data_IF_515149869301
#
_entry.id   IF_515149869301
#
_cell.length_a   1.000
_cell.length_b   1.000
_cell.length_c   1.000
_cell.angle_alpha   90.00
_cell.angle_beta   90.00
_cell.angle_gamma   90.00
#
_symmetry.space_group_name_H-M   'P 1'
#
loop_
_entity.id
_entity.type
_entity.pdbx_description
1 polymer ?
#
# COMPACT_ATOMS: atom_id res chain seq x y z
N UNK A 1 1.81 6.03 8.08
CA UNK A 1 0.74 5.96 7.19
C UNK A 1 -0.20 6.77 8.09
N UNK A 2 -1.70 6.85 7.29
CA UNK A 2 -2.52 7.49 7.36
C UNK A 2 -3.44 7.32 8.87
N UNK A 3 -3.56 8.43 9.64
CA UNK A 3 -4.70 7.90 11.00
C UNK A 3 -5.76 7.36 10.69
N UNK A 4 -5.33 6.57 11.47
CA UNK A 4 -6.34 5.40 11.79
C UNK A 4 -7.70 5.74 12.39
N UNK A 5 -7.90 6.49 13.50
CA UNK A 5 -9.54 6.71 13.88
C UNK A 5 -10.10 7.49 12.90
N UNK A 6 -9.98 8.33 11.80
CA UNK A 6 -10.97 8.50 11.26
C UNK A 6 -11.17 7.61 9.73
N UNK A 7 -10.15 7.07 9.52
CA UNK A 7 -10.45 6.04 8.36
C UNK A 7 -10.56 4.41 8.37
N UNK A 8 -11.21 4.06 8.39
CA UNK A 8 -11.95 2.26 8.73
C UNK A 8 -10.78 1.76 7.61
N UNK A 9 -10.75 1.82 6.47
CA UNK A 9 -9.42 1.17 5.79
C UNK A 9 -8.17 1.02 5.82
N UNK A 10 -7.66 2.36 6.82
CA UNK A 10 -6.09 2.21 7.20
C UNK A 10 -6.56 1.69 7.93
N UNK A 11 -7.03 1.36 8.85
CA UNK A 11 -7.14 0.39 10.16
C UNK A 11 -7.04 -1.47 9.79
N UNK A 12 -8.11 -1.41 8.61
CA UNK A 12 -7.93 -2.53 8.70
C UNK A 12 -7.02 -3.51 7.87
N UNK A 13 -6.43 -2.42 6.86
CA UNK A 13 -4.95 -2.49 6.22
C UNK A 13 -3.83 -2.57 7.21
N UNK A 14 -4.01 -2.14 8.46
CA UNK A 14 -2.71 -2.32 9.76
C UNK A 14 -3.10 -3.64 10.00
N UNK A 15 -4.10 -3.90 10.60
CA UNK A 15 -4.66 -5.34 11.41
C UNK A 15 -4.21 -6.10 10.62
N UNK A 16 -4.43 -6.23 9.03
CA UNK A 16 -3.98 -7.52 8.33
C UNK A 16 -2.69 -7.29 8.39
N UNK A 17 -1.66 -6.80 7.88
CA UNK A 17 -0.51 -6.32 8.24
C UNK A 17 0.26 -6.97 9.59
N UNK A 18 0.02 -6.60 10.73
CA UNK A 18 -0.11 -7.13 11.76
C UNK A 18 0.28 -8.24 12.25
N UNK A 19 -1.37 -8.71 11.75
CA UNK A 19 -1.78 -10.38 11.66
C UNK A 19 -0.37 -10.70 11.17
N UNK A 20 -0.50 -10.61 9.61
CA UNK A 20 0.65 -11.36 8.88
C UNK A 20 1.96 -11.66 9.27
N UNK A 21 2.55 -10.62 9.61
CA UNK A 21 3.56 -10.23 10.39
C UNK A 21 3.87 -11.09 11.60
N UNK A 22 3.16 -11.39 12.42
CA UNK A 22 2.58 -11.66 13.57
C UNK A 22 3.11 -13.53 13.23
N UNK A 23 2.19 -13.86 12.30
CA UNK A 23 1.93 -15.64 11.87
C UNK A 23 3.93 -15.88 11.59
N UNK A 24 4.58 -14.96 10.96
CA UNK A 24 5.62 -14.79 10.51
C UNK A 24 6.66 -14.52 11.58
N UNK A 25 6.42 -14.32 12.92
CA UNK A 25 7.17 -13.91 13.67
C UNK A 25 8.58 -12.70 13.39
N UNK A 26 7.72 -11.76 12.97
CA UNK A 26 8.31 -10.80 12.54
C UNK A 26 7.69 -9.58 12.92
N UNK A 27 8.02 -8.43 14.04
CA UNK A 27 7.59 -7.42 14.83
C UNK A 27 7.86 -6.45 13.80
N UNK A 28 7.29 -4.87 14.01
CA UNK A 28 7.02 -3.99 13.60
C UNK A 28 7.61 -2.95 14.61
N UNK A 29 8.81 -2.97 14.29
CA UNK A 29 9.99 -1.98 15.29
C UNK A 29 9.63 -0.60 15.30
N UNK A 30 9.09 0.08 13.97
CA UNK A 30 8.35 1.36 14.57
C UNK A 30 7.34 1.87 13.53
N UNK A 31 6.41 3.15 13.71
CA UNK A 31 5.28 3.55 13.55
C UNK A 31 5.01 4.77 13.64
N UNK A 32 5.11 5.23 12.16
CA UNK A 32 4.16 6.50 12.25
C UNK A 32 3.49 7.23 11.15
N UNK A 33 2.23 7.79 11.93
CA UNK A 33 1.17 8.37 11.49
C UNK A 33 0.78 9.65 11.21
N UNK A 34 -0.08 10.11 10.20
CA UNK A 34 0.12 11.77 9.84
C UNK A 34 -1.83 11.50 10.02
N UNK A 35 -2.21 12.78 10.03
CA UNK A 35 -3.68 13.26 10.03
C UNK A 35 -3.38 14.03 8.80
N UNK A 36 -4.36 13.52 7.59
CA UNK A 36 -5.07 14.08 6.40
C UNK A 36 -4.76 12.99 5.09
N UNK A 37 -4.85 14.12 3.99
CA UNK A 37 -4.67 12.99 2.52
C UNK A 37 -2.83 12.88 2.03
N UNK A 38 -2.77 11.63 1.95
CA UNK A 38 -2.07 11.06 1.13
C UNK A 38 -1.10 12.24 0.31
N UNK A 39 0.12 12.24 0.54
CA UNK A 39 0.67 12.82 -0.06
C UNK A 39 2.46 12.63 -0.44
N UNK A 40 3.19 12.84 -1.32
CA UNK A 40 4.18 12.61 -1.89
C UNK A 40 5.53 13.23 -1.08
N UNK A 41 4.71 14.61 -0.71
CA UNK A 41 5.96 15.45 0.21
C UNK A 41 5.60 14.80 1.79
N UNK A 42 4.53 14.18 2.19
CA UNK A 42 4.41 13.81 3.53
C UNK A 42 5.36 12.61 3.62
N UNK A 43 5.35 11.74 2.71
CA UNK A 43 5.77 10.27 2.27
C UNK A 43 7.62 10.36 2.72
N UNK A 44 8.17 11.65 1.88
CA UNK A 44 9.67 12.01 1.65
C UNK A 44 9.82 12.34 3.31
N UNK A 45 8.98 13.38 4.09
CA UNK A 45 8.89 13.58 5.83
C UNK A 45 9.30 12.76 6.18
N UNK A 46 8.15 12.07 6.69
CA UNK A 46 7.86 10.93 7.15
C UNK A 46 9.35 9.59 7.16
N UNK A 47 9.66 9.51 6.26
CA UNK A 47 10.39 8.79 5.48
C UNK A 47 11.90 8.85 6.06
N UNK A 48 12.10 10.40 6.44
CA UNK A 48 13.47 10.86 6.52
C UNK A 48 13.56 10.85 8.42
N UNK A 49 12.65 11.36 8.91
CA UNK A 49 11.80 11.31 10.22
C UNK A 49 12.59 10.08 10.88
N UNK A 50 11.39 8.84 10.20
CA UNK A 50 11.92 7.51 10.53
C UNK A 50 12.74 6.80 10.44
N UNK A 51 13.79 6.92 8.96
CA UNK A 51 15.46 6.90 9.50
C UNK A 51 16.23 7.32 10.41
N UNK A 52 15.55 8.71 10.25
CA UNK A 52 16.87 9.40 11.25
C UNK A 52 16.76 8.94 12.88
N UNK A 53 15.23 7.86 13.40
CA UNK A 53 15.50 7.81 14.54
C UNK A 53 15.47 6.41 14.62
N UNK A 54 15.29 5.90 13.64
CA UNK A 54 15.47 3.87 13.00
C UNK A 54 16.74 3.72 12.26
N UNK A 55 17.55 4.15 12.55
CA UNK A 55 18.31 3.93 11.36
C UNK A 55 18.56 2.57 11.10
N UNK A 56 18.29 1.21 11.82
CA UNK A 56 18.66 0.03 11.51
C UNK A 56 17.18 -1.01 10.63
N UNK A 57 16.56 -0.10 10.88
CA UNK A 57 15.20 -0.25 9.82
C UNK A 57 15.61 -0.84 8.24
N UNK A 58 15.74 -1.88 8.18
CA UNK A 58 16.01 -3.03 6.49
C UNK A 58 14.73 -3.07 6.07
N UNK A 59 13.32 -2.57 6.10
CA UNK A 59 11.82 -2.32 5.35
C UNK A 59 10.77 -1.40 5.97
N UNK A 60 10.39 -0.86 5.17
CA UNK A 60 9.11 0.26 4.93
C UNK A 60 8.11 -0.27 4.23
N UNK A 61 6.84 -0.52 5.53
CA UNK A 61 5.44 -0.54 4.39
C UNK A 61 4.56 0.62 4.83
N UNK A 62 4.30 1.31 3.69
CA UNK A 62 3.42 2.38 3.57
C UNK A 62 1.76 1.69 3.27
N UNK A 63 1.01 2.65 4.27
CA UNK A 63 -0.26 2.58 3.81
C UNK A 63 -1.00 2.82 2.92
N UNK A 64 -0.31 3.78 1.51
CA UNK A 64 -0.93 3.67 0.37
C UNK A 64 0.60 4.43 -0.81
N UNK A 65 0.35 4.14 -1.56
CA UNK A 65 0.97 4.31 -2.60
C UNK A 65 1.60 5.90 -2.86
N UNK A 66 1.39 6.81 -2.51
CA UNK A 66 1.15 7.85 -2.85
C UNK A 66 2.64 8.31 -1.61
N UNK A 67 2.35 7.94 -0.20
CA UNK A 67 3.78 8.29 0.52
C UNK A 67 4.39 6.91 0.71
N UNK A 68 4.04 6.01 0.00
CA UNK A 68 5.24 5.06 -0.66
C UNK A 68 6.04 5.71 -2.09
N UNK A 69 5.19 6.35 -2.99
CA UNK A 69 6.21 6.62 -3.70
C UNK A 69 6.94 7.87 -3.17
N UNK A 70 6.49 8.68 -2.22
CA UNK A 70 7.06 9.95 -1.82
C UNK A 70 8.67 9.20 -1.09
N UNK A 71 8.69 8.16 -0.42
CA UNK A 71 9.48 7.53 0.72
C UNK A 71 10.87 7.13 -0.59
N UNK A 72 10.20 6.40 -1.66
CA UNK A 72 11.22 5.87 -2.71
C UNK A 72 11.96 6.88 -3.05
N UNK A 73 11.54 8.02 -3.50
CA UNK A 73 11.93 9.38 -3.85
C UNK A 73 13.22 10.03 -3.45
N UNK A 74 13.12 9.74 -2.11
CA UNK A 74 13.76 10.09 -0.97
C UNK A 74 14.83 9.42 -1.01
N UNK A 75 14.19 8.41 -1.33
CA UNK A 75 16.09 6.95 -0.48
C UNK A 75 17.00 6.83 -2.27
N UNK A 76 15.93 7.07 -2.96
CA UNK A 76 16.63 7.58 -4.16
C UNK A 76 17.25 8.68 -4.15
N UNK A 77 16.73 9.68 -4.28
CA UNK A 77 17.45 11.27 -3.53
C UNK A 77 18.87 10.82 -3.05
N UNK A 78 19.02 10.15 -1.75
CA UNK A 78 20.17 10.07 -1.11
C UNK A 78 21.03 8.69 -1.62
N UNK A 79 20.65 8.25 -2.69
CA UNK A 79 21.85 7.50 -2.90
C UNK A 79 21.95 5.69 -1.71
N UNK A 80 20.72 5.28 -1.72
CA UNK A 80 20.25 3.88 -0.72
C UNK A 80 20.11 2.97 -1.48
N UNK A 81 20.47 1.91 -1.30
CA UNK A 81 20.52 0.76 -2.34
C UNK A 81 18.83 -0.25 -1.74
N UNK A 82 18.15 0.29 -3.13
CA UNK A 82 17.43 -0.85 -2.82
C UNK A 82 16.95 -2.01 -4.00
N UNK A 83 16.61 -2.92 -3.15
CA UNK A 83 16.11 -3.68 -2.09
C UNK A 83 17.18 -3.82 -1.52
N UNK A 84 18.46 -3.16 -1.72
CA UNK A 84 19.56 -4.06 -1.01
C UNK A 84 19.86 -3.69 0.31
N UNK A 85 19.72 -2.43 0.62
CA UNK A 85 19.66 -1.89 1.50
C UNK A 85 18.74 -1.85 2.59
N UNK A 86 17.47 -1.03 1.78
CA UNK A 86 15.62 -0.99 2.64
C UNK A 86 14.87 -1.51 1.52
N UNK A 87 14.07 -2.35 2.19
CA UNK A 87 13.01 -3.23 1.37
C UNK A 87 11.56 -2.04 1.56
N UNK A 88 10.66 -1.73 0.33
CA UNK A 88 9.91 -1.11 0.45
C UNK A 88 8.76 -1.98 -0.01
N UNK A 89 7.20 -0.76 0.60
CA UNK A 89 5.79 -1.40 -0.24
C UNK A 89 4.98 -0.79 -0.12
N UNK A 90 4.03 -0.51 -0.81
CA UNK A 90 2.34 0.41 -0.74
C UNK A 90 1.52 -0.57 -0.96
N UNK A 91 0.35 0.57 -0.92
CA UNK A 91 -0.99 -0.16 -0.73
C UNK A 91 -1.80 0.55 -2.18
N UNK A 92 -2.62 0.01 -2.72
CA UNK A 92 -3.42 0.21 -3.79
C UNK A 92 -3.54 0.61 -5.38
N UNK A 93 -1.88 0.03 -5.73
CA UNK A 93 -1.72 -0.06 -7.29
C UNK A 93 -2.16 1.28 -8.00
N UNK A 94 -1.31 2.56 -7.58
CA UNK A 94 -1.97 3.58 -8.18
C UNK A 94 -1.34 3.78 -9.43
N UNK A 95 -1.52 4.19 -10.70
CA UNK A 95 -1.30 4.21 -12.21
C UNK A 95 0.05 5.09 -12.05
N UNK A 96 0.25 5.80 -11.14
CA UNK A 96 1.18 7.02 -10.61
C UNK A 96 3.07 5.87 -10.70
N UNK A 97 2.59 4.99 -9.86
CA UNK A 97 3.98 4.01 -9.76
C UNK A 97 4.36 4.00 -11.08
N UNK A 98 3.84 3.62 -12.12
CA UNK A 98 4.43 2.96 -13.78
C UNK A 98 5.10 4.06 -13.90
N UNK A 99 5.45 5.81 -13.80
CA UNK A 99 5.82 6.51 -13.81
C UNK A 99 7.30 6.63 -13.18
N UNK A 100 7.51 5.86 -12.05
CA UNK A 100 8.62 5.72 -10.97
C UNK A 100 9.46 5.08 -11.56
N UNK A 101 10.94 6.08 -11.39
CA UNK A 101 12.44 5.26 -11.90
C UNK A 101 12.54 3.48 -11.12
N UNK A 102 11.74 3.19 -10.57
CA UNK A 102 11.78 1.49 -9.95
C UNK A 102 9.97 1.65 -9.35
N UNK A 103 10.01 0.33 -9.64
CA UNK A 103 8.65 -0.21 -9.45
C UNK A 103 8.06 -0.01 -8.26
N UNK A 104 7.33 0.33 -7.16
CA UNK A 104 7.83 0.35 -6.02
C UNK A 104 6.69 -1.14 -5.69
N UNK A 105 6.95 -2.06 -4.87
CA UNK A 105 5.77 -3.21 -4.82
C UNK A 105 4.92 -2.79 -3.79
N UNK A 106 3.45 -3.06 -4.47
CA UNK A 106 2.39 -2.74 -3.93
C UNK A 106 1.10 -3.90 -4.04
N UNK A 107 0.23 -3.82 -3.22
CA UNK A 107 -1.11 -4.81 -3.30
C UNK A 107 -2.34 -3.59 -4.11
N UNK A 108 -2.82 -4.05 -5.35
CA UNK A 108 -3.75 -3.66 -5.99
C UNK A 108 -4.74 -4.05 -5.20
N UNK A 109 -5.37 -2.79 -4.80
CA UNK A 109 -7.14 -2.99 -4.53
C UNK A 109 -8.25 -3.27 -5.26
N UNK A 110 -7.72 -3.67 -6.29
CA UNK A 110 -8.95 -4.00 -7.50
C UNK A 110 -9.86 -2.83 -7.90
N UNK A 111 -9.45 -1.63 -8.14
CA UNK A 111 -9.97 -0.60 -7.68
C UNK A 111 -10.80 -0.16 -9.39
N UNK A 112 -10.35 -0.91 -10.35
CA UNK A 112 -11.13 -0.53 -11.82
C UNK A 112 -12.00 -1.95 -11.63
N UNK A 113 -11.74 -3.50 -11.10
CA UNK A 113 -12.50 -4.42 -11.20
C UNK A 113 -13.77 -3.84 -10.17
N UNK A 114 -13.63 -3.15 -8.96
CA UNK A 114 -15.32 -2.60 -7.91
C UNK A 114 -15.17 -1.43 -9.17
N UNK A 115 -15.62 -0.34 -9.40
CA UNK A 115 -15.87 0.00 -10.03
C UNK A 115 -17.08 -1.05 -11.14
N UNK A 116 -15.83 -0.98 -12.29
CA UNK A 116 -17.31 -2.68 -13.39
C UNK A 116 -18.17 -3.25 -12.58
N UNK A 117 -17.59 -3.77 -11.68
CA UNK A 117 -18.90 -4.64 -11.13
C UNK A 117 -20.14 -3.68 -10.63
N UNK A 118 -19.60 -2.71 -9.80
CA UNK A 118 -20.70 -1.57 -9.08
C UNK A 118 -21.56 -1.19 -10.38
N UNK A 119 -20.95 -0.86 -11.63
CA UNK A 119 -21.64 -0.17 -12.69
C UNK A 119 -22.64 -1.42 -13.28
N UNK A 120 -22.05 -2.62 -13.50
CA UNK A 120 -22.70 -3.99 -13.72
C UNK A 120 -24.48 -3.79 -13.08
N UNK A 121 -23.88 -4.08 -11.33
CA UNK A 121 -25.00 -4.24 -10.64
C UNK A 121 -25.83 -3.08 -10.85
N UNK A 122 -25.81 -1.71 -11.14
CA UNK A 122 -26.41 -0.17 -11.36
C UNK A 122 -27.37 -1.08 -12.93
N UNK A 123 -26.76 -1.17 -13.90
CA UNK A 123 -26.88 -1.77 -15.19
C UNK A 123 -28.22 -2.59 -14.75
N UNK A 124 -27.78 -3.70 -14.28
CA UNK A 124 -29.14 -4.64 -14.59
C UNK A 124 -29.81 -4.75 -13.46
N UNK A 125 -30.15 -3.20 -12.33
CA UNK A 125 -31.34 -2.94 -11.76
C UNK A 125 -32.32 -1.98 -12.34
N UNK A 126 -31.62 -1.57 -13.57
CA UNK A 126 -32.39 -0.24 -14.21
C UNK A 126 -33.22 -1.01 -15.25
N UNK A 127 -32.58 -1.87 -15.57
CA UNK A 127 -32.49 -2.77 -17.54
C UNK A 127 -34.06 -3.74 -16.74
N UNK A 128 -33.64 -4.52 -15.89
CA UNK A 128 -34.84 -5.31 -15.70
C UNK A 128 -35.98 -5.46 -13.99
N UNK A 129 -36.91 -5.88 -13.81
CA UNK A 129 -37.48 -5.89 -12.52
C UNK A 129 -37.06 -6.19 -11.72
N UNK A 130 -35.56 -5.77 -11.07
CA UNK A 130 -34.95 -6.56 -10.39
C UNK A 130 -35.17 -7.04 -9.17
N UNK A 131 -34.84 -8.59 -8.74
CA UNK A 131 -34.57 -8.64 -7.33
C UNK A 131 -34.09 -7.76 -6.39
N UNK A 132 -34.82 -6.88 -5.66
CA UNK A 132 -33.87 -6.38 -5.00
C UNK A 132 -33.17 -6.88 -3.72
N UNK A 133 -32.75 -8.24 -3.72
CA UNK A 133 -31.89 -8.76 -3.07
C UNK A 133 -30.68 -8.06 -3.06
N UNK A 134 -29.87 -7.74 -1.87
CA UNK A 134 -28.54 -6.99 -2.12
C UNK A 134 -27.68 -8.26 -2.60
N UNK A 135 -26.95 -7.93 -3.57
CA UNK A 135 -25.59 -8.59 -3.88
C UNK A 135 -24.27 -8.03 -3.84
N UNK A 136 -23.37 -8.90 -3.03
CA UNK A 136 -22.01 -8.58 -2.10
C UNK A 136 -20.47 -10.07 -3.46
N UNK A 137 -20.18 -9.04 -3.54
CA UNK A 137 -18.77 -9.06 -4.67
C UNK A 137 -18.17 -9.16 -4.10
N UNK A 138 -17.01 -10.26 -3.79
CA UNK A 138 -15.84 -10.22 -2.84
C UNK A 138 -14.65 -10.09 -4.30
N UNK A 139 -13.59 -9.15 -3.83
CA UNK A 139 -12.85 -9.22 -4.62
C UNK A 139 -11.25 -9.28 -4.24
N UNK A 140 -10.43 -10.15 -4.74
CA UNK A 140 -9.29 -10.84 -4.25
C UNK A 140 -8.24 -9.70 -4.61
N UNK A 141 -7.41 -8.69 -3.76
CA UNK A 141 -6.53 -7.76 -3.97
C UNK A 141 -5.14 -8.68 -4.64
N UNK A 142 -4.47 -7.78 -5.49
CA UNK A 142 -3.44 -8.94 -6.34
C UNK A 142 -1.47 -8.30 -5.88
N UNK A 143 -1.08 -8.57 -5.68
CA UNK A 143 0.13 -8.19 -5.51
C UNK A 143 0.99 -8.11 -6.27
N UNK A 144 1.55 -6.79 -6.71
CA UNK A 144 2.77 -6.65 -7.44
C UNK A 144 3.98 -6.63 -6.78
N UNK A 145 4.78 -7.21 -6.97
CA UNK A 145 6.31 -7.23 -6.09
C UNK A 145 7.24 -6.20 -6.81
N UNK A 146 7.14 -6.10 -8.00
CA UNK A 146 8.05 -4.65 -8.12
C UNK A 146 9.50 -4.91 -8.30
N UNK A 147 10.12 -4.12 -7.67
CA UNK A 147 11.42 -3.85 -7.73
C UNK A 147 12.11 -3.57 -6.39
N UNK A 148 10.80 -2.76 -5.25
CA UNK A 148 11.55 -2.77 -3.92
C UNK A 148 11.23 -3.88 -2.88
N UNK A 149 11.60 -5.09 -3.56
CA UNK A 149 11.55 -6.26 -3.03
C UNK A 149 12.54 -6.84 -2.62
N UNK A 150 13.14 -7.67 -1.42
CA UNK A 150 14.24 -8.29 -1.74
C UNK A 150 13.47 -9.84 -2.24
N UNK A 151 14.13 -10.24 -3.21
CA UNK A 151 13.81 -11.89 -3.64
C UNK A 151 14.32 -13.06 -2.69
N UNK A 152 14.05 -13.61 -2.16
CA UNK A 152 14.65 -14.60 -1.26
C UNK A 152 14.46 -15.87 -2.69
N UNK A 153 15.60 -16.24 -3.19
CA UNK A 153 15.82 -16.59 -4.26
C UNK A 153 15.24 -18.14 -3.22
N UNK A 154 14.49 -18.86 -3.60
CA UNK A 154 13.88 -20.40 -2.97
C UNK A 154 15.51 -21.17 -3.82
N UNK A 155 16.58 -21.69 -2.65
CA UNK A 155 17.22 -22.60 -3.13
C UNK A 155 16.38 -23.90 -3.10
#
# INVERSE_FOLDING_TARGET
GTSMPRDHRARKRFEGLTEGLAKAGIEIEARDFYEGGSALAKGREMTASMLEQNPDLDFLYYSNDMIGAGGLLYLLEKGVDIPGDIGLAGFNGVELLQGLPRQLATTDACRLEIGRAAAEIIRDRMLQDADPTPQHITLTPKISYGDTLRRTMRT
#
